data_IF_408333605482
#
_entry.id   IF_408333605482
#
_cell.length_a   1.000
_cell.length_b   1.000
_cell.length_c   1.000
_cell.angle_alpha   90.00
_cell.angle_beta   90.00
_cell.angle_gamma   90.00
#
_symmetry.space_group_name_H-M   'P 1'
#
loop_
_entity.id
_entity.type
_entity.pdbx_description
1 polymer ?
#
# COMPACT_ATOMS: atom_id res chain seq x y z
N UNK A 1 -24.65 21.57 18.55
CA UNK A 1 -25.32 21.74 17.61
C UNK A 1 -25.96 20.82 16.70
N UNK A 2 -26.49 19.84 16.79
CA UNK A 2 -26.64 19.11 15.98
C UNK A 2 -27.40 19.30 14.43
N UNK A 3 -26.40 19.38 13.41
CA UNK A 3 -27.29 19.55 11.99
C UNK A 3 -28.12 18.28 11.91
N UNK A 4 -29.67 18.51 12.16
CA UNK A 4 -30.56 17.70 11.51
C UNK A 4 -30.31 17.79 10.01
N UNK A 5 -29.99 16.72 9.41
CA UNK A 5 -30.13 16.16 8.50
C UNK A 5 -31.33 15.93 8.28
N UNK A 6 -32.31 16.83 7.49
CA UNK A 6 -33.42 16.47 7.26
C UNK A 6 -33.93 15.53 6.17
N UNK A 7 -34.14 14.12 6.58
CA UNK A 7 -34.44 13.02 5.92
C UNK A 7 -35.56 13.52 5.00
N UNK A 8 -35.62 14.43 4.22
CA UNK A 8 -36.55 13.96 2.76
C UNK A 8 -36.48 12.52 2.02
N UNK A 9 -37.45 11.58 3.03
CA UNK A 9 -37.19 10.26 2.42
C UNK A 9 -38.49 10.23 1.07
N UNK A 10 -37.53 10.65 -0.23
CA UNK A 10 -37.82 10.05 -1.82
C UNK A 10 -37.02 9.03 -1.05
N UNK A 11 -37.19 7.80 -0.70
CA UNK A 11 -37.12 6.12 -0.86
C UNK A 11 -37.53 5.89 -2.26
N UNK A 12 -36.92 6.23 -3.21
CA UNK A 12 -36.28 5.18 -4.25
C UNK A 12 -35.59 3.83 -3.78
N UNK A 13 -35.91 3.41 -3.42
CA UNK A 13 -35.69 2.11 -2.97
C UNK A 13 -36.07 1.07 -4.49
N UNK A 14 -35.24 0.70 -5.03
CA UNK A 14 -35.23 -0.18 -6.58
C UNK A 14 -36.30 -1.12 -6.74
N UNK A 15 -37.66 -0.16 -7.32
CA UNK A 15 -38.95 -0.71 -7.05
C UNK A 15 -38.41 -1.78 -8.59
N UNK A 16 -38.72 -3.11 -8.57
CA UNK A 16 -39.05 -4.39 -9.56
C UNK A 16 -39.28 -3.65 -10.82
N UNK A 17 -39.29 -2.80 -11.84
CA UNK A 17 -40.29 -2.50 -13.14
C UNK A 17 -40.12 -1.42 -13.15
N UNK A 18 -39.74 -0.43 -12.94
CA UNK A 18 -39.02 1.25 -13.12
C UNK A 18 -38.20 0.83 -13.75
N UNK A 19 -37.99 1.78 -14.78
CA UNK A 19 -36.65 1.73 -15.67
C UNK A 19 -36.08 3.10 -15.46
N UNK A 20 -34.81 2.80 -14.03
CA UNK A 20 -33.83 2.91 -13.40
C UNK A 20 -33.08 3.51 -15.40
N UNK A 21 -32.81 4.93 -15.64
CA UNK A 21 -32.35 4.80 -16.46
C UNK A 21 -30.73 5.71 -15.80
N UNK A 22 -29.90 5.10 -15.51
CA UNK A 22 -28.65 5.79 -14.98
C UNK A 22 -28.51 7.34 -15.97
N UNK A 23 -28.16 7.87 -15.41
CA UNK A 23 -27.70 9.60 -15.99
C UNK A 23 -26.94 9.81 -17.39
N UNK A 24 -26.24 8.46 -17.59
CA UNK A 24 -25.43 8.51 -19.14
C UNK A 24 -25.46 7.34 -19.85
N UNK A 25 -26.18 6.36 -19.36
CA UNK A 25 -26.73 4.67 -20.00
C UNK A 25 -26.95 5.01 -21.58
N UNK A 26 -27.64 5.54 -21.73
CA UNK A 26 -28.46 6.12 -22.63
C UNK A 26 -27.53 6.55 -23.65
N UNK A 27 -26.20 7.05 -23.18
CA UNK A 27 -24.80 7.94 -24.67
C UNK A 27 -23.69 7.11 -24.24
N UNK A 28 -23.81 6.44 -25.38
CA UNK A 28 -22.39 5.31 -25.21
C UNK A 28 -21.61 6.10 -26.16
N UNK A 29 -21.33 7.26 -26.41
CA UNK A 29 -20.61 7.68 -27.27
C UNK A 29 -19.48 8.99 -26.08
N UNK A 30 -20.47 8.93 -25.06
CA UNK A 30 -19.80 9.85 -23.93
C UNK A 30 -19.13 8.90 -23.19
N UNK A 31 -19.24 7.48 -23.09
CA UNK A 31 -18.47 6.17 -22.50
C UNK A 31 -17.27 5.99 -23.29
N UNK A 32 -17.29 6.22 -24.46
CA UNK A 32 -16.25 6.09 -25.31
C UNK A 32 -15.05 7.25 -24.97
N UNK A 33 -15.62 8.78 -25.03
CA UNK A 33 -14.90 9.64 -25.04
C UNK A 33 -14.18 9.84 -23.39
N UNK A 34 -15.65 9.56 -22.67
CA UNK A 34 -14.31 9.33 -21.41
C UNK A 34 -13.64 8.88 -20.69
N UNK A 35 -13.55 7.64 -21.61
CA UNK A 35 -12.26 6.31 -21.15
C UNK A 35 -10.94 7.19 -22.30
N UNK A 36 -11.24 7.70 -23.38
CA UNK A 36 -10.25 8.65 -23.88
C UNK A 36 -9.42 9.61 -23.09
N UNK A 37 -10.76 10.20 -22.49
CA UNK A 37 -10.36 11.71 -21.46
C UNK A 37 -9.60 11.05 -20.86
N UNK A 38 -10.14 9.96 -19.77
CA UNK A 38 -9.34 9.56 -18.82
C UNK A 38 -8.04 9.55 -19.10
N UNK A 39 -7.61 7.95 -20.17
CA UNK A 39 -6.76 7.71 -20.38
C UNK A 39 -5.68 9.18 -21.22
N UNK A 40 -6.23 10.20 -21.27
CA UNK A 40 -5.35 11.51 -21.71
C UNK A 40 -4.87 11.81 -19.94
N UNK A 41 -5.24 12.19 -19.15
CA UNK A 41 -5.45 12.86 -18.03
C UNK A 41 -4.31 11.78 -17.40
N UNK A 42 -4.39 10.30 -17.30
CA UNK A 42 -3.58 9.20 -16.99
C UNK A 42 -2.21 9.77 -17.49
N UNK A 43 -2.24 9.46 -18.67
CA UNK A 43 -0.75 10.25 -19.28
C UNK A 43 -0.37 11.20 -19.30
N UNK A 44 -1.01 12.31 -18.82
CA UNK A 44 -0.60 13.81 -19.04
C UNK A 44 0.27 13.40 -17.30
N UNK A 45 -0.74 12.98 -16.37
CA UNK A 45 0.05 12.51 -15.18
C UNK A 45 1.50 11.83 -14.75
N UNK A 46 1.33 11.02 -15.54
CA UNK A 46 2.30 9.62 -15.25
C UNK A 46 4.00 10.34 -16.53
N UNK A 47 3.35 11.69 -17.46
CA UNK A 47 4.62 11.93 -17.92
C UNK A 47 5.21 13.49 -17.56
N UNK A 48 4.23 13.99 -16.13
CA UNK A 48 4.88 14.77 -15.99
C UNK A 48 5.85 15.35 -15.43
N UNK A 49 7.17 16.15 -15.50
CA UNK A 49 8.06 16.37 -14.62
C UNK A 49 8.25 16.38 -13.18
N UNK A 50 6.76 17.12 -12.86
CA UNK A 50 6.58 16.82 -11.55
C UNK A 50 6.53 15.23 -10.61
N UNK A 51 6.16 14.61 -11.59
CA UNK A 51 5.96 13.09 -10.84
C UNK A 51 7.03 12.51 -9.72
N UNK A 52 8.01 12.58 -10.41
CA UNK A 52 9.24 12.13 -9.28
C UNK A 52 9.50 13.24 -8.68
N UNK A 53 9.52 14.02 -7.19
CA UNK A 53 9.61 14.86 -6.51
C UNK A 53 11.16 14.30 -5.72
N UNK A 54 11.82 15.96 -5.37
CA UNK A 54 12.44 15.63 -4.21
C UNK A 54 11.88 15.64 -2.62
N UNK A 55 12.05 15.15 -1.57
CA UNK A 55 11.42 14.49 -0.48
C UNK A 55 11.14 16.47 -0.22
N UNK A 56 12.47 16.77 -0.33
CA UNK A 56 12.59 18.66 0.30
C UNK A 56 11.70 19.38 -0.79
N UNK A 57 11.68 19.13 -1.95
CA UNK A 57 10.42 19.93 -2.44
C UNK A 57 8.89 19.70 -2.08
N UNK A 58 8.48 18.54 -1.05
CA UNK A 58 7.38 18.25 -0.54
C UNK A 58 6.93 18.60 0.56
N UNK A 59 5.53 18.96 0.60
CA UNK A 59 4.92 19.74 1.73
C UNK A 59 4.37 18.43 2.47
N UNK A 60 4.22 18.57 3.36
CA UNK A 60 3.56 17.57 4.50
C UNK A 60 2.44 17.88 4.70
N UNK A 61 1.36 17.44 3.29
CA UNK A 61 0.12 17.66 3.72
C UNK A 61 -0.60 16.37 3.14
N UNK A 62 -2.35 16.20 3.20
CA UNK A 62 -2.51 15.64 2.85
C UNK A 62 -4.02 16.25 2.41
N UNK A 63 -4.85 15.92 1.28
CA UNK A 63 -5.86 16.79 1.05
C UNK A 63 -7.63 16.01 1.94
N UNK A 64 -7.27 14.07 2.12
CA UNK A 64 -7.66 13.66 2.86
C UNK A 64 -8.08 14.05 4.57
N UNK A 65 -9.76 14.46 4.52
CA UNK A 65 -9.48 14.75 5.99
C UNK A 65 -9.99 13.40 6.70
N UNK A 66 -9.62 13.87 8.22
CA UNK A 66 -8.89 13.57 9.08
C UNK A 66 -9.89 11.94 9.57
N UNK A 67 -11.37 12.80 9.71
CA UNK A 67 -12.46 11.43 9.94
C UNK A 67 -12.67 10.09 8.93
N UNK A 68 -11.94 10.80 7.59
CA UNK A 68 -11.75 9.82 6.09
C UNK A 68 -11.23 8.67 6.56
N UNK A 69 -9.47 9.06 7.10
CA UNK A 69 -8.44 8.53 7.70
C UNK A 69 -8.51 7.80 8.92
N UNK A 70 -9.56 8.06 9.82
CA UNK A 70 -10.36 7.16 11.08
C UNK A 70 -10.72 6.14 10.23
N UNK A 71 -11.63 6.29 9.42
CA UNK A 71 -12.53 5.14 8.99
C UNK A 71 -11.87 4.18 8.31
N UNK A 72 -10.87 4.46 7.47
CA UNK A 72 -10.09 3.42 6.54
C UNK A 72 -9.88 2.83 7.78
N UNK A 73 -8.63 3.60 8.72
CA UNK A 73 -8.05 2.54 9.87
C UNK A 73 -8.30 1.72 10.31
N UNK A 74 -9.94 1.85 10.84
CA UNK A 74 -10.87 1.29 11.81
C UNK A 74 -10.86 -0.36 10.98
N UNK A 75 -11.68 0.17 9.17
CA UNK A 75 -11.69 -0.61 8.51
C UNK A 75 -10.59 -1.79 7.99
N UNK A 76 -9.07 -1.34 8.21
CA UNK A 76 -8.33 -2.46 7.20
C UNK A 76 -7.90 -3.21 8.56
N UNK A 77 -8.28 -3.27 9.99
CA UNK A 77 -7.87 -4.18 10.81
C UNK A 77 -9.60 -5.19 10.52
N UNK A 78 -10.28 -4.86 10.06
CA UNK A 78 -11.51 -5.97 10.07
C UNK A 78 -11.30 -7.08 8.33
N UNK A 79 -10.36 -6.18 7.67
CA UNK A 79 -10.10 -6.30 6.31
C UNK A 79 -9.70 -7.82 6.28
N UNK A 80 -10.33 -8.66 5.26
CA UNK A 80 -10.20 -9.66 4.98
C UNK A 80 -10.02 -10.51 3.54
N UNK A 81 -9.10 -11.12 3.39
CA UNK A 81 -8.98 -11.65 1.61
C UNK A 81 -8.69 -13.43 1.76
N UNK A 82 -9.51 -13.77 1.11
CA UNK A 82 -9.22 -15.32 1.02
C UNK A 82 -9.60 -16.11 2.69
N UNK A 83 -10.32 -14.93 3.58
CA UNK A 83 -10.14 -15.70 5.01
C UNK A 83 -9.13 -15.83 5.82
N UNK A 84 -8.00 -14.63 5.10
CA UNK A 84 -6.70 -14.16 6.58
C UNK A 84 -6.83 -12.51 6.42
N UNK A 85 -6.46 -12.51 7.50
CA UNK A 85 -6.13 -11.01 7.86
C UNK A 85 -5.44 -10.65 6.57
N UNK A 86 -5.38 -8.99 6.66
CA UNK A 86 -4.63 -8.25 5.58
C UNK A 86 -3.77 -6.69 6.50
N UNK A 87 -4.77 -6.27 6.97
CA UNK A 87 -4.49 -5.29 7.51
C UNK A 87 -4.15 -4.21 6.87
N UNK A 88 -4.88 -4.17 5.58
CA UNK A 88 -4.61 -2.88 4.61
C UNK A 88 -6.09 -2.29 3.94
N UNK A 89 -6.15 -0.93 3.72
CA UNK A 89 -7.18 -0.37 3.51
C UNK A 89 -7.72 -0.46 2.26
N UNK A 90 -8.70 -0.08 1.20
CA UNK A 90 -8.87 -0.09 0.41
C UNK A 90 -8.19 0.87 -0.50
N UNK A 91 -7.61 1.90 -0.02
CA UNK A 91 -6.87 2.99 -1.14
C UNK A 91 -5.38 2.05 -0.79
N UNK A 92 -4.84 1.14 -0.34
CA UNK A 92 -3.67 0.88 -0.36
C UNK A 92 -4.18 -0.47 -1.84
N UNK A 93 -4.90 -0.95 -1.37
CA UNK A 93 -5.40 -2.29 -2.39
C UNK A 93 -5.37 -1.51 -3.99
N UNK A 94 -5.67 -0.31 -4.01
CA UNK A 94 -5.58 0.55 -5.53
C UNK A 94 -4.21 0.44 -5.50
N UNK A 95 -3.63 1.30 -4.62
CA UNK A 95 -2.10 1.75 -4.68
C UNK A 95 -1.29 0.90 -5.15
N UNK A 96 -1.40 -0.53 -4.22
CA UNK A 96 -0.22 -1.35 -4.57
C UNK A 96 -0.45 -2.43 -6.01
N UNK A 97 -1.82 -2.01 -6.72
CA UNK A 97 -2.40 -3.08 -7.76
C UNK A 97 -2.44 -1.84 -8.94
N UNK A 98 -2.01 -0.37 -8.79
CA UNK A 98 -1.54 0.54 -10.08
C UNK A 98 0.04 0.21 -9.69
N UNK A 99 0.73 0.41 -8.66
CA UNK A 99 2.24 0.00 -8.33
C UNK A 99 2.39 -1.25 -9.25
N UNK A 100 1.92 -2.41 -9.16
CA UNK A 100 2.39 -3.67 -9.77
C UNK A 100 2.17 -3.65 -11.28
N UNK A 101 1.49 -2.78 -11.74
CA UNK A 101 1.54 -2.82 -13.35
C UNK A 101 2.12 -2.05 -13.55
N UNK A 102 3.05 -0.96 -12.74
CA UNK A 102 3.63 0.33 -13.67
C UNK A 102 5.03 -0.40 -13.45
N UNK A 103 5.16 -1.40 -11.87
CA UNK A 103 6.69 -1.37 -11.92
C UNK A 103 6.87 -3.19 -12.62
N UNK A 104 6.06 -3.86 -12.36
CA UNK A 104 6.45 -5.27 -12.85
C UNK A 104 7.10 -6.06 -12.07
N UNK A 105 7.32 -6.07 -11.22
CA UNK A 105 8.38 -6.18 -10.17
C UNK A 105 8.17 -7.61 -10.44
N UNK A 106 9.75 -8.52 -10.40
CA UNK A 106 10.56 -9.46 -10.46
C UNK A 106 10.54 -10.36 -9.21
N UNK A 107 10.91 -9.33 -8.20
CA UNK A 107 11.32 -9.51 -6.78
C UNK A 107 10.02 -8.74 -6.07
N UNK A 108 9.65 -9.56 -4.95
CA UNK A 108 8.97 -8.65 -3.77
C UNK A 108 9.68 -8.82 -2.73
N UNK A 109 10.39 -8.00 -1.42
CA UNK A 109 10.78 -8.08 -0.01
C UNK A 109 9.97 -7.23 0.80
N UNK A 110 9.00 -8.29 1.38
CA UNK A 110 8.32 -7.38 2.80
C UNK A 110 8.65 -7.91 3.97
N UNK A 111 9.12 -6.34 4.53
CA UNK A 111 9.36 -6.80 5.93
C UNK A 111 7.69 -6.96 6.92
N UNK A 112 7.73 -7.59 7.99
CA UNK A 112 6.35 -7.53 8.58
C UNK A 112 5.63 -8.44 7.60
N UNK A 113 5.06 -9.67 8.19
CA UNK A 113 4.67 -10.66 7.47
C UNK A 113 3.29 -10.90 8.10
N UNK A 114 3.23 -10.57 9.00
CA UNK A 114 2.30 -10.95 10.35
C UNK A 114 0.91 -12.17 10.13
N UNK A 115 0.09 -12.36 9.56
CA UNK A 115 -0.73 -13.49 9.66
C UNK A 115 -0.07 -13.99 7.86
N UNK A 116 0.65 -13.47 7.26
CA UNK A 116 1.05 -14.36 5.72
C UNK A 116 0.15 -13.56 4.82
N UNK A 117 -1.32 -13.13 5.03
CA UNK A 117 -2.16 -12.48 4.28
C UNK A 117 -1.86 -11.30 3.04
N UNK A 118 -0.87 -10.40 3.86
CA UNK A 118 -0.81 -9.73 2.34
C UNK A 118 -0.06 -10.27 1.14
N UNK A 119 1.25 -11.03 1.67
CA UNK A 119 1.88 -11.82 0.99
C UNK A 119 1.21 -12.90 -0.17
N UNK A 120 0.10 -13.51 0.29
CA UNK A 120 -0.46 -14.42 -0.19
C UNK A 120 -1.45 -13.65 -1.55
N UNK A 121 -1.94 -12.39 -0.93
CA UNK A 121 -2.79 -11.37 -1.65
C UNK A 121 -2.08 -10.81 -2.78
N UNK A 122 -0.73 -10.01 -2.73
CA UNK A 122 0.05 -9.85 -4.09
C UNK A 122 0.42 -10.84 -4.59
N UNK A 123 0.57 -12.46 -4.05
CA UNK A 123 0.87 -13.44 -5.48
C UNK A 123 -0.10 -13.59 -6.42
N UNK A 124 -1.34 -13.69 -5.80
CA UNK A 124 -2.58 -14.03 -6.25
C UNK A 124 -2.73 -12.67 -7.27
N UNK A 125 -2.09 -11.54 -6.39
CA UNK A 125 -2.81 -10.33 -7.69
C UNK A 125 -1.70 -10.01 -8.61
N UNK A 126 0.10 -10.12 -8.68
CA UNK A 126 0.89 -10.91 -9.91
C UNK A 126 0.04 -11.51 -10.59
N UNK A 127 -0.36 -13.10 -10.44
CA UNK A 127 -0.70 -14.08 -11.14
C UNK A 127 -1.49 -13.10 -12.68
N UNK A 128 -2.82 -12.70 -11.77
CA UNK A 128 -3.95 -12.07 -12.28
C UNK A 128 -3.26 -11.07 -13.51
N UNK A 129 -2.45 -10.35 -12.73
CA UNK A 129 -1.68 -9.70 -13.94
C UNK A 129 -0.65 -10.02 -15.47
N UNK A 130 -0.39 -11.36 -14.64
CA UNK A 130 0.26 -12.11 -15.86
C UNK A 130 1.78 -11.97 -15.83
N UNK A 131 2.04 -11.08 -14.17
CA UNK A 131 3.61 -10.73 -13.47
C UNK A 131 4.35 -11.83 -12.82
N UNK A 132 5.13 -12.41 -13.51
CA UNK A 132 6.31 -13.31 -12.37
C UNK A 132 6.85 -12.50 -11.51
N UNK A 133 6.88 -13.01 -10.52
CA UNK A 133 7.24 -12.46 -9.21
C UNK A 133 7.57 -13.37 -7.84
N UNK A 134 8.87 -13.54 -7.47
CA UNK A 134 9.07 -14.18 -5.94
C UNK A 134 8.48 -12.90 -4.90
N UNK A 135 8.18 -13.65 -4.02
CA UNK A 135 7.34 -12.97 -2.54
C UNK A 135 8.58 -12.92 -1.32
N UNK A 136 9.40 -12.26 -0.82
CA UNK A 136 10.27 -12.69 0.27
C UNK A 136 9.63 -12.09 1.32
N UNK A 137 8.77 -12.71 2.25
CA UNK A 137 8.14 -12.22 3.35
C UNK A 137 9.07 -12.82 4.71
N UNK A 138 9.61 -11.46 5.29
CA UNK A 138 10.42 -11.73 6.54
C UNK A 138 9.03 -10.99 7.97
N UNK A 139 9.11 -12.10 9.00
CA UNK A 139 9.13 -11.35 10.12
C UNK A 139 9.71 -11.74 11.37
N UNK A 140 9.74 -11.51 12.35
CA UNK A 140 10.68 -11.88 13.78
C UNK A 140 10.40 -13.40 14.42
N UNK A 141 8.58 -13.07 14.55
CA UNK A 141 7.70 -14.07 14.62
C UNK A 141 7.08 -14.92 13.74
N UNK A 142 7.79 -15.78 13.03
CA UNK A 142 6.22 -16.69 12.33
C UNK A 142 5.61 -17.72 12.58
N UNK A 143 5.36 -17.92 13.91
CA UNK A 143 4.12 -18.38 14.92
C UNK A 143 2.87 -17.67 14.69
N UNK A 144 2.66 -16.71 14.06
CA UNK A 144 1.48 -15.43 13.84
C UNK A 144 1.14 -15.66 12.37
N UNK A 145 1.54 -16.48 11.17
CA UNK A 145 1.17 -17.23 10.40
C UNK A 145 0.00 -17.75 10.54
N UNK A 146 -1.05 -17.28 9.80
CA UNK A 146 -2.40 -18.06 9.79
C UNK A 146 -2.38 -19.50 9.13
N UNK A 147 -2.99 -20.60 10.12
CA UNK A 147 -2.55 -21.92 9.74
C UNK A 147 -3.53 -22.53 8.10
N UNK A 148 -4.41 -21.37 7.34
CA UNK A 148 -4.97 -21.60 6.08
C UNK A 148 -3.56 -20.91 5.28
N UNK A 149 -2.70 -20.16 5.78
CA UNK A 149 -1.54 -19.75 4.56
C UNK A 149 -0.88 -21.01 4.36
N UNK A 150 -0.42 -21.26 5.76
CA UNK A 150 0.62 -22.81 5.90
C UNK A 150 -0.17 -23.56 4.98
N UNK A 151 -1.25 -24.11 4.99
CA UNK A 151 -2.17 -25.02 4.18
C UNK A 151 -2.09 -24.58 2.66
N UNK A 152 -2.02 -22.80 2.51
CA UNK A 152 -1.89 -22.66 0.62
C UNK A 152 -0.63 -23.05 0.15
N UNK A 153 0.52 -22.80 0.60
CA UNK A 153 1.96 -22.88 0.23
C UNK A 153 2.43 -22.57 -1.08
N UNK A 154 1.25 -21.10 -1.54
CA UNK A 154 1.35 -20.55 -2.73
C UNK A 154 3.12 -20.82 -3.32
N UNK A 155 3.53 -21.06 -4.38
CA UNK A 155 5.15 -21.63 -4.96
C UNK A 155 5.96 -20.30 -4.91
N UNK A 156 5.55 -19.37 -4.89
CA UNK A 156 6.06 -18.33 -5.40
C UNK A 156 6.05 -17.13 -3.84
N UNK A 157 5.79 -17.54 -3.03
CA UNK A 157 5.98 -17.00 -1.42
C UNK A 157 6.89 -18.26 -0.72
N UNK A 158 8.00 -16.98 -0.29
CA UNK A 158 8.57 -17.98 0.63
C UNK A 158 8.74 -16.55 2.31
N UNK A 159 8.43 -17.60 3.10
CA UNK A 159 8.62 -16.40 4.33
C UNK A 159 9.49 -17.40 4.92
N UNK A 160 10.57 -16.15 5.79
CA UNK A 160 11.35 -15.59 6.20
C UNK A 160 11.32 -15.42 7.87
N UNK A 161 12.10 -16.04 8.54
CA UNK A 161 12.04 -15.81 10.28
C UNK A 161 13.57 -15.01 9.95
N UNK A 162 14.06 -13.69 10.40
CA UNK A 162 14.67 -12.76 10.47
C UNK A 162 13.89 -11.35 11.51
N UNK A 163 15.38 -11.19 12.23
CA UNK A 163 15.49 -10.08 12.65
C UNK A 163 15.98 -8.72 11.94
N UNK A 164 14.92 -7.42 11.99
CA UNK A 164 15.81 -6.65 11.28
C UNK A 164 16.81 -6.02 12.05
N UNK A 165 17.02 -5.89 13.37
CA UNK A 165 18.57 -5.86 13.82
C UNK A 165 19.76 -6.69 13.67
N UNK A 166 19.49 -7.37 12.60
CA UNK A 166 20.79 -8.31 12.10
C UNK A 166 19.94 -8.62 11.02
N UNK A 167 19.66 -8.32 10.13
CA UNK A 167 18.57 -8.13 8.62
C UNK A 167 19.91 -9.05 7.87
N UNK A 168 21.08 -8.93 7.71
CA UNK A 168 22.16 -9.58 6.80
C UNK A 168 22.49 -11.11 7.04
N UNK A 169 21.75 -11.79 8.06
CA UNK A 169 21.61 -12.81 8.84
C UNK A 169 20.65 -13.36 7.63
N UNK A 170 19.71 -12.85 7.56
CA UNK A 170 18.33 -12.94 6.61
C UNK A 170 18.42 -12.92 5.01
N UNK A 171 18.70 -11.33 5.00
CA UNK A 171 18.80 -11.55 3.44
C UNK A 171 20.81 -11.07 3.42
N UNK A 172 21.37 -12.23 3.07
CA UNK A 172 22.90 -11.83 2.84
C UNK A 172 23.22 -11.20 1.32
N UNK A 173 24.32 -10.63 1.13
CA UNK A 173 24.77 -10.30 0.02
C UNK A 173 25.10 -10.88 -1.10
N UNK A 174 24.83 -12.40 -0.89
CA UNK A 174 25.09 -13.36 -1.97
C UNK A 174 23.70 -13.42 -1.91
N UNK A 175 22.44 -13.59 -1.43
CA UNK A 175 20.98 -13.49 -1.50
C UNK A 175 20.59 -12.76 -2.68
N UNK A 176 20.77 -11.17 -1.77
CA UNK A 176 20.48 -10.02 -2.57
C UNK A 176 20.61 -9.74 -3.97
N UNK A 177 21.94 -10.46 -4.30
CA UNK A 177 22.84 -10.22 -5.88
C UNK A 177 22.17 -11.19 -6.72
N UNK A 178 21.73 -12.21 -6.21
CA UNK A 178 21.09 -13.24 -6.98
C UNK A 178 19.83 -12.67 -7.18
N UNK A 179 19.40 -11.86 -6.80
CA UNK A 179 17.61 -11.58 -7.07
C UNK A 179 17.11 -10.51 -8.04
N UNK A 180 16.50 -11.12 -9.36
CA UNK A 180 16.23 -10.54 -10.25
C UNK A 180 15.46 -9.27 -10.03
N UNK A 181 15.74 -7.87 -10.51
CA UNK A 181 15.07 -6.63 -10.77
C UNK A 181 13.84 -6.37 -11.91
N UNK A 182 12.99 -5.83 -11.62
CA UNK A 182 12.75 -4.77 -10.74
C UNK A 182 12.72 -5.09 -9.22
N UNK A 183 12.86 -4.50 -7.96
CA UNK A 183 12.69 -5.17 -6.94
C UNK A 183 11.40 -3.92 -6.70
N UNK A 184 10.52 -4.58 -5.58
CA UNK A 184 9.36 -3.87 -5.26
C UNK A 184 9.86 -4.26 -3.35
N UNK A 185 10.51 -3.26 -2.74
CA UNK A 185 10.90 -3.42 -1.34
C UNK A 185 10.08 -2.80 -0.37
N UNK A 186 9.28 -3.63 0.21
CA UNK A 186 8.22 -3.10 1.10
C UNK A 186 8.35 -2.87 2.49
N UNK A 187 8.61 -1.95 3.58
CA UNK A 187 8.97 -1.54 4.95
C UNK A 187 7.49 -1.70 5.47
N UNK A 188 7.16 -2.64 6.50
CA UNK A 188 5.75 -2.59 7.29
C UNK A 188 6.10 -3.55 8.92
N UNK A 189 7.50 -3.39 9.25
CA UNK A 189 7.86 -4.19 10.61
C UNK A 189 7.76 -3.31 11.64
N UNK A 190 8.38 -1.81 10.72
CA UNK A 190 8.81 -0.29 12.17
C UNK A 190 10.39 -0.87 13.07
N UNK A 191 10.68 -1.89 12.85
CA UNK A 191 11.71 -2.51 13.46
C UNK A 191 13.08 -1.58 12.85
N UNK A 192 14.15 -1.25 13.64
CA UNK A 192 15.51 -1.10 12.99
C UNK A 192 15.13 0.36 11.81
N UNK A 193 14.26 0.63 11.42
CA UNK A 193 13.83 1.07 10.01
C UNK A 193 15.04 1.73 9.50
N UNK A 194 15.52 2.58 9.88
CA UNK A 194 17.05 3.66 9.48
C UNK A 194 18.11 2.39 9.42
N UNK A 195 18.46 1.69 9.72
CA UNK A 195 19.35 0.28 9.60
C UNK A 195 18.68 -0.76 8.73
N UNK A 196 17.52 -0.74 8.45
CA UNK A 196 17.11 -1.42 7.11
C UNK A 196 17.14 -0.61 5.99
N UNK A 197 16.79 0.49 6.17
CA UNK A 197 16.90 1.31 4.56
C UNK A 197 18.58 1.75 4.39
N UNK A 198 19.00 2.00 5.23
CA UNK A 198 20.73 1.65 4.52
C UNK A 198 21.09 0.42 4.44
N UNK A 199 20.74 -0.47 4.91
CA UNK A 199 21.00 -1.94 4.24
C UNK A 199 20.53 -2.28 3.31
N UNK A 200 19.24 -1.92 2.77
CA UNK A 200 18.92 -2.05 1.32
C UNK A 200 19.44 -1.26 0.10
N UNK A 201 19.38 0.36 0.62
CA UNK A 201 20.00 0.97 -0.17
C UNK A 201 20.99 0.22 -1.34
N UNK A 202 21.83 -0.29 -0.60
CA UNK A 202 23.35 -1.05 -0.98
C UNK A 202 22.83 -1.78 -2.60
N UNK A 203 21.84 -2.25 -2.56
CA UNK A 203 20.84 -3.55 -3.71
C UNK A 203 20.08 -2.64 -4.45
N UNK A 204 19.39 -1.51 -4.18
CA UNK A 204 18.19 -1.03 -5.03
C UNK A 204 19.25 -0.62 -6.10
N UNK A 205 17.96 -0.79 -7.41
CA UNK A 205 18.59 -0.39 -8.64
C UNK A 205 17.61 1.07 -9.06
N UNK A 206 17.98 1.40 -10.46
CA UNK A 206 17.19 2.65 -10.95
C UNK A 206 16.29 1.45 -11.48
N UNK A 207 14.45 2.04 -11.41
CA UNK A 207 13.53 1.61 -11.43
C UNK A 207 12.86 0.30 -10.91
N UNK A 208 13.86 0.15 -9.51
CA UNK A 208 13.18 -0.29 -8.25
C UNK A 208 12.39 0.58 -7.18
N UNK A 209 11.44 0.13 -7.16
CA UNK A 209 10.74 0.74 -5.81
C UNK A 209 10.17 0.41 -4.31
N UNK A 210 10.73 1.57 -3.52
CA UNK A 210 10.43 1.27 -2.34
C UNK A 210 9.00 1.60 -1.59
N UNK A 211 8.59 1.17 -0.75
CA UNK A 211 7.26 1.50 0.06
C UNK A 211 7.83 1.54 1.83
N UNK A 212 7.32 2.43 2.54
CA UNK A 212 7.33 2.52 3.63
C UNK A 212 5.94 2.80 4.63
N UNK A 213 5.15 1.92 5.11
CA UNK A 213 3.87 1.78 5.66
C UNK A 213 3.57 2.49 6.46
N UNK A 214 2.55 3.25 7.03
CA UNK A 214 2.39 3.68 8.07
C UNK A 214 3.01 5.10 8.99
N UNK A 215 3.01 5.93 7.61
CA UNK A 215 3.76 7.28 7.76
C UNK A 215 2.89 8.19 7.83
N UNK A 216 1.28 8.23 8.07
CA UNK A 216 0.64 8.69 8.33
C UNK A 216 0.78 9.34 9.72
N UNK A 217 -0.07 10.77 9.52
CA UNK A 217 0.47 11.20 11.14
C UNK A 217 -0.90 11.05 11.82
N UNK A 218 -1.98 9.94 11.75
CA UNK A 218 -3.09 9.42 12.37
C UNK A 218 -2.52 7.65 12.53
N UNK A 219 -2.15 6.98 13.33
CA UNK A 219 -2.28 5.60 13.74
C UNK A 219 -3.05 5.66 14.87
N UNK A 220 -3.70 4.31 14.98
CA UNK A 220 -4.16 4.00 16.18
C UNK A 220 -3.22 3.57 17.26
N UNK A 221 -3.00 4.48 18.35
CA UNK A 221 -2.01 4.02 19.54
C UNK A 221 -2.01 2.50 19.98
N UNK A 222 -2.66 1.62 19.59
CA UNK A 222 -2.68 0.71 20.45
C UNK A 222 -3.66 -0.57 19.16
N UNK A 223 -2.44 -1.80 19.06
CA UNK A 223 -2.82 -2.71 18.55
C UNK A 223 -4.48 -3.88 18.59
N UNK A 224 -4.99 -3.35 17.66
CA UNK A 224 -7.05 -4.07 18.04
C UNK A 224 -7.25 -3.24 18.94
N UNK A 225 -7.24 -1.73 18.52
CA UNK A 225 -7.89 -0.62 18.77
C UNK A 225 -9.28 -0.18 17.84
N UNK A 226 -10.52 -0.39 18.39
CA UNK A 226 -11.33 -0.31 17.36
C UNK A 226 -12.31 -1.68 17.61
N UNK A 227 -11.57 -3.05 18.15
CA UNK A 227 -11.97 -4.03 18.69
C UNK A 227 -12.75 -3.51 20.34
N UNK A 228 -13.69 -3.19 20.30
CA UNK A 228 -14.46 -2.84 21.66
C UNK A 228 -14.67 -1.30 22.70
N UNK A 229 -13.35 -0.31 22.25
CA UNK A 229 -12.82 0.82 22.99
C UNK A 229 -12.72 2.03 22.03
N UNK A 230 -13.13 3.15 22.35
CA UNK A 230 -13.36 4.46 22.36
C UNK A 230 -11.89 4.45 21.61
N UNK A 231 -11.90 4.37 20.42
CA UNK A 231 -9.94 4.84 20.16
C UNK A 231 -9.59 6.20 20.29
N UNK A 232 -8.47 6.74 20.60
CA UNK A 232 -7.39 7.68 20.65
C UNK A 232 -6.43 7.70 19.47
N UNK A 233 -6.37 8.73 18.43
CA UNK A 233 -5.34 8.44 17.81
C UNK A 233 -4.09 9.05 18.09
N UNK A 234 -3.27 8.81 17.72
CA UNK A 234 -1.84 8.53 18.23
C UNK A 234 -0.74 9.31 17.42
N UNK A 235 -0.22 10.30 17.25
CA UNK A 235 1.03 10.75 16.49
C UNK A 235 2.31 9.56 16.07
N UNK A 236 1.96 8.04 15.87
CA UNK A 236 2.84 7.53 15.66
C UNK A 236 4.04 7.52 14.33
N UNK A 237 3.17 7.80 13.29
CA UNK A 237 3.70 7.81 12.21
C UNK A 237 4.60 8.66 11.62
N UNK A 238 4.87 9.75 12.67
CA UNK A 238 5.30 11.31 12.23
C UNK A 238 6.88 10.65 12.74
N UNK A 239 7.41 9.55 13.30
CA UNK A 239 8.38 9.55 13.52
C UNK A 239 8.53 8.64 12.55
N UNK A 240 7.96 7.32 11.53
CA UNK A 240 8.36 6.56 10.83
C UNK A 240 9.07 7.66 9.57
N UNK A 241 7.78 8.75 9.55
CA UNK A 241 7.77 9.79 8.14
C UNK A 241 9.18 10.28 8.21
N UNK A 242 9.90 11.00 9.51
CA UNK A 242 10.95 11.62 10.07
C UNK A 242 11.85 10.93 9.65
N UNK A 243 12.29 9.69 9.93
CA UNK A 243 13.27 8.95 9.48
C UNK A 243 13.43 8.03 8.12
N UNK A 244 12.26 8.18 7.36
CA UNK A 244 12.29 7.97 5.62
C UNK A 244 12.90 9.41 5.04
N UNK A 245 12.19 10.36 5.66
CA UNK A 245 12.78 11.76 5.16
C UNK A 245 13.75 11.90 5.24
N UNK A 246 14.13 12.07 6.45
CA UNK A 246 15.78 11.96 6.62
C UNK A 246 16.78 11.15 5.67
N UNK A 247 16.62 9.94 5.61
CA UNK A 247 17.04 8.98 4.19
C UNK A 247 16.60 8.94 2.91
N UNK A 248 15.97 9.84 2.25
CA UNK A 248 15.12 10.79 1.24
C UNK A 248 15.83 11.85 0.90
N UNK A 249 16.28 12.62 2.29
CA UNK A 249 17.10 13.60 1.79
C UNK A 249 18.80 13.33 1.71
N UNK A 250 19.41 11.98 2.62
CA UNK A 250 20.37 11.62 2.37
C UNK A 250 20.88 11.44 1.29
N UNK A 251 19.64 10.81 0.40
CA UNK A 251 20.33 10.14 -0.98
C UNK A 251 19.26 10.80 -2.29
N UNK A 252 18.73 12.04 -2.06
CA UNK A 252 17.98 12.55 -2.84
C UNK A 252 18.40 12.94 -4.21
N UNK A 253 19.31 12.44 -4.75
CA UNK A 253 20.46 11.97 -6.14
C UNK A 253 19.61 10.99 -6.84
N UNK A 254 19.22 9.58 -5.84
CA UNK A 254 18.88 8.36 -6.22
C UNK A 254 17.26 8.49 -5.84
N UNK A 255 16.72 8.71 -4.59
CA UNK A 255 15.61 8.76 -4.72
C UNK A 255 14.80 9.65 -5.10
N UNK A 256 13.48 9.31 -5.31
CA UNK A 256 12.34 10.60 -5.79
C UNK A 256 11.03 9.79 -5.45
N UNK A 257 10.15 10.94 -4.63
CA UNK A 257 8.93 10.57 -4.47
C UNK A 257 7.98 10.45 -5.52
N UNK A 258 6.69 9.54 -5.89
CA UNK A 258 6.40 8.96 -6.99
C UNK A 258 5.01 9.79 -6.84
N UNK A 259 5.02 11.03 -6.57
CA UNK A 259 3.56 11.64 -6.41
C UNK A 259 2.57 11.49 -7.33
N UNK A 260 2.34 10.51 -8.41
CA UNK A 260 1.34 9.82 -9.09
C UNK A 260 0.76 9.14 -7.83
N UNK A 261 1.36 8.14 -7.04
CA UNK A 261 0.76 7.28 -6.32
C UNK A 261 0.94 7.48 -5.05
N UNK A 262 1.17 8.51 -4.01
CA UNK A 262 1.32 9.62 -2.89
C UNK A 262 -0.08 10.38 -3.23
N UNK A 263 -0.12 10.72 -4.44
CA UNK A 263 -1.31 12.05 -4.42
C UNK A 263 -2.83 11.36 -5.12
N UNK A 264 -2.37 10.75 -5.84
CA UNK A 264 -3.93 10.11 -6.00
C UNK A 264 -5.32 9.97 -5.63
N UNK A 265 -5.45 9.71 -4.06
CA UNK A 265 -6.60 10.16 -3.30
C UNK A 265 -6.18 11.32 -2.29
N UNK A 266 -5.39 11.83 -2.07
CA UNK A 266 -5.25 13.27 -1.72
C UNK A 266 -4.03 13.27 -0.60
#
# INVERSE_FOLDING_TARGET
>A
MSQNLSSSADSDVYIKGDKYNPPFANEPDSYSELRKQQNLKRNEILSSAKRFQRINEREDRTDVRAQARINTSNGKYLARYRGFDICKSPIDYVLYHQLFDMVKPKTIIELGTLSGGMAVWMADTLGLLGIKSNIYSMDLDTTNRSELVNKLKPENVIFLQGDSFEIEKTFTDEFLKSLPHPWLFIEDAHANLDGVLEYFHRYLQEGDYMVVEDTGPDIPKECGMYMGNEGVYVAMGPKQLQCLRQFLHDYEEFYAVDSFLTDLFG
#
